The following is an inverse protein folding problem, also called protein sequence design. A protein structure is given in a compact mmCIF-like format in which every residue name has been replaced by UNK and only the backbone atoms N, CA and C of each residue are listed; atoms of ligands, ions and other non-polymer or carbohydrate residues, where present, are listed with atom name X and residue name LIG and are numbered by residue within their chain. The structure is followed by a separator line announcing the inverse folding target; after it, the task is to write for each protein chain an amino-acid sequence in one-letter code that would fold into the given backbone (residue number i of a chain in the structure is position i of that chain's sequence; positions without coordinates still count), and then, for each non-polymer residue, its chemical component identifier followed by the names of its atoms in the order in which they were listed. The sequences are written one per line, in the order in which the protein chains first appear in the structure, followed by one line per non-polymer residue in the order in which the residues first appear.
data_IF_790286536413
#
_entry.id   IF_790286536413
#
_cell.length_a   1.000
_cell.length_b   1.000
_cell.length_c   1.000
_cell.angle_alpha   90.00
_cell.angle_beta   90.00
_cell.angle_gamma   90.00
#
_symmetry.space_group_name_H-M   'P 1'
#
loop_
_entity.id
_entity.type
_entity.pdbx_description
1 polymer ?
#
# COMPACT_ATOMS: atom_id res chain seq x y z
N UNK A 1 11.54 -7.77 9.73
CA UNK A 1 11.00 -6.73 8.94
C UNK A 1 10.64 -7.83 7.32
N UNK A 2 9.09 -7.39 6.68
CA UNK A 2 8.78 -8.35 5.44
C UNK A 2 10.01 -7.55 4.52
N UNK A 3 9.99 -8.55 3.77
CA UNK A 3 10.92 -8.59 2.33
C UNK A 3 10.43 -7.24 1.60
N UNK A 4 9.43 -6.64 1.51
CA UNK A 4 8.69 -5.96 0.89
C UNK A 4 8.90 -4.22 1.37
N UNK A 5 8.60 -4.68 2.82
CA UNK A 5 8.88 -2.94 3.36
C UNK A 5 10.63 -2.94 3.69
N UNK A 6 11.30 -3.95 3.09
CA UNK A 6 13.17 -3.71 3.92
C UNK A 6 13.66 -2.23 3.08
N UNK A 7 13.31 -2.11 2.23
CA UNK A 7 14.09 -0.80 1.12
C UNK A 7 13.27 0.50 1.23
N UNK A 8 12.05 0.24 2.06
CA UNK A 8 11.23 1.57 2.23
C UNK A 8 11.94 2.45 2.77
N UNK A 9 11.86 3.79 2.20
CA UNK A 9 12.21 5.09 3.36
C UNK A 9 11.15 5.60 4.12
N UNK A 10 11.25 5.77 5.36
CA UNK A 10 10.13 6.14 5.85
C UNK A 10 10.47 7.26 6.53
N UNK A 11 10.27 8.51 5.89
CA UNK A 11 9.79 9.96 6.06
C UNK A 11 9.57 10.35 7.25
N UNK A 12 8.69 9.48 8.62
CA UNK A 12 8.69 9.66 9.65
C UNK A 12 9.38 8.74 10.24
N UNK A 13 9.57 9.78 11.83
CA UNK A 13 10.38 8.85 12.73
C UNK A 13 9.23 7.97 13.90
N UNK A 14 7.90 8.65 13.89
CA UNK A 14 7.11 8.45 14.61
C UNK A 14 6.42 7.31 14.42
N UNK A 15 6.14 6.38 13.02
CA UNK A 15 6.20 4.93 12.90
C UNK A 15 6.25 4.03 13.80
N UNK A 16 5.17 3.75 14.36
CA UNK A 16 5.07 2.33 15.51
C UNK A 16 4.99 1.24 14.43
N UNK A 17 6.01 -0.10 15.46
CA UNK A 17 5.71 -1.05 14.90
C UNK A 17 5.01 -2.40 14.11
N UNK A 18 3.13 -1.82 14.62
CA UNK A 18 2.47 -2.36 14.46
C UNK A 18 1.59 -1.74 12.80
N UNK A 19 1.97 -0.16 12.63
CA UNK A 19 1.68 0.55 11.41
C UNK A 19 2.83 -0.12 10.41
N UNK A 20 3.87 -0.49 11.04
CA UNK A 20 4.54 -1.05 9.97
C UNK A 20 4.60 -2.41 9.25
N UNK A 21 3.99 -3.15 10.43
CA UNK A 21 3.58 -4.84 9.96
C UNK A 21 2.33 -4.94 9.59
N UNK A 22 1.48 -4.02 9.72
CA UNK A 22 0.22 -3.58 9.14
C UNK A 22 0.59 -3.28 7.24
N UNK A 23 1.09 -2.58 7.34
CA UNK A 23 1.29 -2.01 5.27
C UNK A 23 2.18 -3.43 4.97
N UNK A 24 2.99 -3.62 5.71
CA UNK A 24 4.27 -4.70 5.40
C UNK A 24 2.99 -6.21 4.82
N UNK A 25 1.83 -6.30 5.80
CA UNK A 25 0.76 -7.26 5.42
C UNK A 25 -0.09 -7.08 4.07
N UNK A 26 -0.55 -5.90 4.12
CA UNK A 26 -1.21 -5.09 2.68
C UNK A 26 0.00 -5.12 1.92
N UNK A 27 0.82 -4.94 1.05
CA UNK A 27 1.75 -5.09 -0.28
C UNK A 27 2.17 -7.11 -0.20
N UNK A 28 2.23 -7.98 1.12
CA UNK A 28 2.87 -9.09 0.96
C UNK A 28 1.13 -9.73 0.27
N UNK A 29 0.20 -9.54 1.14
CA UNK A 29 -1.26 -9.77 0.25
C UNK A 29 -1.78 -9.19 -0.82
N UNK A 30 -1.56 -7.80 -1.77
CA UNK A 30 -1.36 -7.26 -2.77
C UNK A 30 -0.75 -8.28 -3.68
N UNK A 31 0.45 -8.88 -3.10
CA UNK A 31 1.59 -9.46 -4.41
C UNK A 31 1.12 -10.97 -4.30
N UNK A 32 0.29 -11.48 -3.42
CA UNK A 32 -0.41 -12.79 -3.14
C UNK A 32 -0.77 -13.01 -4.46
N UNK A 33 -0.76 -14.60 -4.70
CA UNK A 33 -1.96 -15.14 -6.05
C UNK A 33 -2.91 -15.74 -5.36
N UNK A 34 -2.72 -16.03 -3.71
CA UNK A 34 -3.83 -16.88 -3.60
C UNK A 34 -5.72 -16.25 -3.56
N UNK A 35 -6.08 -17.17 -3.32
CA UNK A 35 -7.34 -16.92 -3.97
C UNK A 35 -8.26 -15.55 -2.71
N UNK A 36 -8.14 -16.19 -1.70
CA UNK A 36 -8.10 -15.44 -0.57
C UNK A 36 -8.08 -14.33 -0.41
N UNK A 37 -6.83 -13.97 -0.66
CA UNK A 37 -6.20 -12.61 -0.90
C UNK A 37 -7.48 -11.35 -0.61
N UNK A 38 -8.56 -11.51 -0.91
CA UNK A 38 -9.16 -10.04 -0.95
C UNK A 38 -10.19 -10.22 0.00
N UNK A 39 -10.60 -11.59 0.48
CA UNK A 39 -11.09 -11.65 1.99
C UNK A 39 -10.11 -11.08 3.14
N UNK A 40 -8.75 -11.32 2.68
CA UNK A 40 -7.72 -11.07 3.81
C UNK A 40 -7.62 -9.34 3.94
N UNK A 41 -7.59 -9.14 2.65
CA UNK A 41 -7.65 -7.59 2.54
C UNK A 41 -8.71 -6.84 3.63
N UNK A 42 -10.08 -7.06 2.84
CA UNK A 42 -11.02 -6.51 3.46
C UNK A 42 -11.78 -6.88 5.10
N UNK A 43 -10.70 -7.79 5.51
CA UNK A 43 -11.05 -8.44 7.08
C UNK A 43 -9.74 -7.95 8.19
N UNK A 44 -8.52 -8.15 7.73
CA UNK A 44 -7.22 -7.94 8.53
C UNK A 44 -6.57 -6.64 7.83
N UNK A 45 -6.76 -5.96 6.80
CA UNK A 45 -5.89 -5.26 6.46
C UNK A 45 -6.91 -3.46 6.86
N UNK A 46 -7.95 -3.40 6.19
CA UNK A 46 -8.97 -2.42 5.60
C UNK A 46 -9.64 -2.45 6.66
N UNK A 47 -10.03 -0.82 7.42
CA UNK A 47 -11.12 -1.18 8.42
C UNK A 47 -12.59 -0.72 7.41
N UNK A 48 -13.65 -1.78 8.53
CA UNK A 48 -15.12 -1.50 8.13
C UNK A 48 -15.60 -0.03 7.13
N UNK A 49 -14.80 1.10 7.99
CA UNK A 49 -15.38 2.38 7.71
C UNK A 49 -14.18 2.72 6.77
N UNK A 50 -13.29 2.17 6.60
CA UNK A 50 -12.73 3.03 5.30
C UNK A 50 -13.73 3.85 3.96
N UNK A 51 -13.43 4.82 4.12
CA UNK A 51 -14.02 5.86 3.32
C UNK A 51 -12.96 5.94 2.32
N UNK A 52 -13.78 6.05 0.86
CA UNK A 52 -13.42 6.80 -0.67
C UNK A 52 -13.30 8.12 -0.22
N UNK A 53 -12.47 9.04 -0.17
CA UNK A 53 -12.75 10.44 0.14
C UNK A 53 -12.06 10.85 -1.29
N UNK A 54 -13.04 12.07 -1.42
CA UNK A 54 -12.95 13.03 -2.59
C UNK A 54 -11.47 13.87 -2.39
N UNK A 55 -10.98 14.10 -3.50
CA UNK A 55 -9.28 15.05 -3.47
C UNK A 55 -9.75 16.54 -2.35
N UNK A 56 -11.22 16.49 -2.10
CA UNK A 56 -11.19 18.12 -1.39
C UNK A 56 -11.18 17.28 -0.40
N UNK A 57 -11.29 16.54 0.82
CA UNK A 57 -11.49 15.93 1.91
C UNK A 57 -10.59 15.99 2.80
N UNK A 58 -10.73 15.95 4.20
CA UNK A 58 -9.26 16.00 4.85
C UNK A 58 -9.63 15.02 6.07
N UNK A 59 -8.61 13.88 6.20
CA UNK A 59 -8.58 13.42 7.22
C UNK A 59 -7.68 13.94 8.69
N UNK A 60 -8.52 13.43 9.64
CA UNK A 60 -8.14 13.96 11.03
C UNK A 60 -7.23 12.59 11.90
N UNK A 61 -6.66 12.07 10.63
CA UNK A 61 -5.88 10.15 11.18
C UNK A 61 -4.97 10.07 10.61
N UNK A 62 -3.90 9.61 11.22
CA UNK A 62 -2.63 9.25 10.74
C UNK A 62 -2.24 9.55 9.36
N UNK A 63 -1.13 9.82 9.15
CA UNK A 63 -1.13 10.17 7.55
C UNK A 63 0.15 9.92 6.70
N UNK A 64 0.82 8.45 6.43
CA UNK A 64 1.91 8.51 5.63
C UNK A 64 2.11 8.16 4.07
N UNK A 65 3.48 8.93 3.65
CA UNK A 65 3.73 8.53 2.86
C UNK A 65 4.92 7.74 2.57
N UNK A 66 4.95 6.95 1.61
CA UNK A 66 5.79 5.78 1.28
C UNK A 66 6.32 6.12 0.18
N UNK A 67 7.92 6.13 0.28
CA UNK A 67 8.36 6.29 -1.60
C UNK A 67 8.87 4.58 -1.89
N UNK A 68 8.81 4.68 -2.74
CA UNK A 68 10.04 2.56 -3.16
C UNK A 68 9.70 2.59 -4.75
N UNK A 69 10.05 1.12 -5.28
CA UNK A 69 9.85 1.00 -6.13
C UNK A 69 9.19 -0.70 -6.52
N UNK A 70 8.59 -0.84 -7.10
CA UNK A 70 7.62 -1.56 -7.78
C UNK A 70 7.99 -2.42 -9.06
N UNK A 71 8.30 -3.92 -8.65
CA UNK A 71 9.15 -4.39 -9.63
C UNK A 71 7.31 -5.30 -10.16
N UNK A 72 7.29 -4.96 -11.60
CA UNK A 72 6.34 -5.80 -12.34
C UNK A 72 6.60 -6.45 -13.31
N UNK A 73 6.11 -7.55 -13.21
CA UNK A 73 5.71 -8.72 -14.62
C UNK A 73 4.87 -8.85 -15.24
N UNK A 74 5.20 -8.57 -16.58
CA UNK A 74 3.63 -9.26 -17.58
C UNK A 74 3.84 -10.44 -18.17
N UNK A 75 2.67 -10.37 -18.62
CA UNK A 75 2.19 -11.60 -19.29
C UNK A 75 3.37 -11.95 -20.59
N UNK A 76 3.85 -10.99 -21.43
CA UNK A 76 4.91 -11.18 -22.27
C UNK A 76 6.22 -11.30 -21.88
N UNK A 77 6.42 -11.83 -20.76
CA UNK A 77 7.65 -12.28 -19.92
C UNK A 77 8.86 -11.05 -19.75
N UNK A 78 8.29 -9.68 -20.18
CA UNK A 78 9.13 -8.13 -19.64
C UNK A 78 8.74 -8.42 -18.20
N UNK A 79 9.71 -7.48 -17.57
CA UNK A 79 9.64 -6.74 -16.28
C UNK A 79 9.99 -5.25 -16.55
N UNK A 80 9.59 -4.66 -15.35
CA UNK A 80 9.81 -3.28 -15.34
C UNK A 80 9.75 -3.18 -13.94
N UNK A 81 10.85 -2.21 -13.37
CA UNK A 81 11.15 -1.45 -11.99
C UNK A 81 10.41 -0.12 -12.69
N UNK A 82 9.32 0.60 -11.62
CA UNK A 82 8.97 1.53 -11.60
C UNK A 82 8.78 2.31 -9.99
N UNK A 83 9.72 3.38 -10.11
CA UNK A 83 9.11 3.97 -8.61
C UNK A 83 7.56 4.93 -8.96
N UNK A 84 7.27 4.40 -7.24
CA UNK A 84 5.67 5.02 -6.65
C UNK A 84 6.01 5.38 -5.36
N UNK A 85 5.08 6.51 -5.17
CA UNK A 85 4.80 7.34 -3.73
C UNK A 85 2.90 6.63 -3.33
N UNK A 86 3.23 6.20 -1.93
CA UNK A 86 1.90 5.95 -1.31
C UNK A 86 1.49 6.82 -0.74
N UNK A 87 0.23 7.17 -0.34
CA UNK A 87 -0.44 7.84 0.68
C UNK A 87 -1.36 7.05 1.12
N UNK A 88 -0.97 6.97 2.56
CA UNK A 88 -1.97 5.62 3.26
C UNK A 88 -1.97 6.57 4.80
N UNK A 89 -3.16 6.31 4.77
CA UNK A 89 -4.17 7.11 6.20
C UNK A 89 -4.53 5.48 7.02
N UNK A 90 -3.78 5.79 7.89
CA UNK A 90 -4.50 4.43 9.26
C UNK A 90 -5.45 5.08 10.24
N UNK A 91 -6.29 4.28 10.22
CA UNK A 91 -7.86 4.58 11.40
C UNK A 91 -7.06 4.64 12.52
N UNK A 92 -7.93 5.62 13.44
CA UNK A 92 -7.70 5.82 14.54
C UNK A 92 -8.70 5.12 14.93
N UNK A 93 -8.27 3.73 15.68
CA UNK A 93 -9.63 2.92 16.59
C UNK A 93 -9.65 3.76 17.96
N UNK A 94 -10.87 3.85 18.00
CA UNK A 94 -11.37 4.89 19.38
C UNK A 94 -11.22 3.83 20.74
N UNK A 95 -10.71 2.61 20.72
CA UNK A 95 -10.35 1.73 21.64
C UNK A 95 -8.79 1.64 21.61
N UNK A 96 -8.03 1.89 22.75
CA UNK A 96 -6.91 1.76 22.81
C UNK A 96 -5.85 0.77 22.97
N UNK A 97 -6.77 -0.66 22.48
CA UNK A 97 -6.74 -1.88 22.46
C UNK A 97 -6.45 -2.23 20.96
N UNK A 98 -7.57 -1.47 20.09
CA UNK A 98 -7.34 -1.90 19.07
C UNK A 98 -6.36 -2.02 17.71
N UNK A 99 -6.11 -3.16 16.98
CA UNK A 99 -5.08 -3.29 16.25
C UNK A 99 -5.31 -1.77 14.96
N UNK A 100 -4.37 -0.99 14.62
CA UNK A 100 -4.65 -0.19 13.36
C UNK A 100 -4.86 -1.09 12.00
N UNK A 101 -5.95 -0.22 11.53
CA UNK A 101 -6.15 -0.76 10.30
C UNK A 101 -6.00 0.78 9.40
N UNK A 102 -6.19 0.13 7.70
CA UNK A 102 -5.90 1.34 6.21
C UNK A 102 -7.44 1.72 6.09
N UNK A 103 -7.66 2.95 6.27
CA UNK A 103 -8.78 3.25 6.12
C UNK A 103 -8.75 4.15 4.99
N UNK A 104 -7.48 4.57 4.10
CA UNK A 104 -7.26 4.83 2.60
C UNK A 104 -6.11 5.03 2.31
N UNK A 105 -5.89 4.09 0.97
CA UNK A 105 -4.25 4.24 0.09
C UNK A 105 -4.23 4.73 -0.62
N UNK A 106 -3.68 5.79 -1.50
CA UNK A 106 -3.85 6.13 -2.77
C UNK A 106 -2.32 5.87 -3.39
N UNK A 107 -1.83 5.72 -4.74
CA UNK A 107 -0.72 4.94 -5.23
C UNK A 107 -0.52 5.60 -6.29
N UNK A 108 0.56 6.44 -6.65
CA UNK A 108 1.28 7.16 -7.65
C UNK A 108 2.48 6.72 -8.39
N UNK A 109 2.11 6.47 -9.68
CA UNK A 109 3.33 5.55 -10.29
C UNK A 109 3.89 6.03 -11.75
N UNK A 110 4.79 6.50 -12.06
CA UNK A 110 4.97 6.71 -13.68
C UNK A 110 4.37 5.18 -14.14
N UNK A 111 3.65 6.02 -15.65
CA UNK A 111 2.97 5.05 -16.22
C UNK A 111 4.12 5.56 -17.87
N UNK A 112 4.93 6.34 -18.18
CA UNK A 112 5.49 6.47 -19.31
C UNK A 112 6.16 5.73 -19.84
N UNK A 113 6.87 4.69 -18.95
CA UNK A 113 7.63 3.68 -19.79
C UNK A 113 6.37 2.18 -19.58
N UNK A 114 5.18 2.33 -19.40
CA UNK A 114 4.27 1.31 -19.00
C UNK A 114 3.90 1.05 -21.12
N UNK A 115 3.99 2.08 -21.90
CA UNK A 115 3.65 1.76 -23.18
C UNK A 115 4.93 0.75 -24.60
N UNK A 116 6.07 1.24 -23.33
CA UNK A 116 7.56 0.77 -24.19
C UNK A 116 7.15 -0.97 -23.94
N UNK A 117 7.21 -1.26 -22.35
CA UNK A 117 7.06 -2.06 -22.35
C UNK A 117 5.99 -3.26 -22.58
N UNK A 118 5.23 -2.99 -22.57
CA UNK A 118 3.88 -3.54 -23.20
C UNK A 118 3.77 -3.70 -24.90
N UNK A 119 3.87 -2.61 -25.61
CA UNK A 119 4.46 -3.23 -27.47
C UNK A 119 5.10 -4.67 -27.42
N UNK A 120 3.87 -5.30 -27.94
CA UNK A 120 4.09 -6.67 -28.63
C UNK A 120 5.03 -6.77 -30.01
N UNK A 121 6.17 -7.29 -29.81
CA UNK A 121 7.10 -7.93 -31.22
C UNK A 121 6.00 -9.25 -31.40
#
# INVERSE_FOLDING_TARGET
MSYVTNATAWLSDSINSQTKSLIAAFYELADSKEEDTGHRLSTEVFSNEATFISPSGTFSKTELVLLGSVHKEFINKKSLDSPFAAHIVIGSSTQALAEPRIDFTEVFSDKSRLAEVMSAR
#
